data_IF_102534432771
#
_entry.id   IF_102534432771
#
_cell.length_a   1.000
_cell.length_b   1.000
_cell.length_c   1.000
_cell.angle_alpha   90.00
_cell.angle_beta   90.00
_cell.angle_gamma   90.00
#
_symmetry.space_group_name_H-M   'P 1'
#
loop_
_entity.id
_entity.type
_entity.pdbx_description
1 polymer ?
#
# COMPACT_ATOMS: atom_id res chain seq x y z
N UNK A 1 27.28 73.26 -3.13
CA UNK A 1 26.97 71.96 -3.69
C UNK A 1 26.85 70.56 -3.06
N UNK A 2 26.24 69.92 -2.68
CA UNK A 2 26.07 68.74 -2.33
C UNK A 2 24.18 68.14 -2.83
N UNK A 3 23.86 67.78 -4.06
CA UNK A 3 22.41 67.64 -4.42
C UNK A 3 21.78 65.99 -3.78
N UNK A 4 21.36 66.70 -2.55
CA UNK A 4 20.49 64.74 -2.33
C UNK A 4 19.28 63.92 -2.80
N UNK A 5 19.84 63.26 -3.75
CA UNK A 5 19.20 62.69 -4.86
C UNK A 5 18.24 61.57 -4.25
N UNK A 6 16.83 61.86 -3.77
CA UNK A 6 16.06 60.68 -3.07
C UNK A 6 15.63 59.89 -4.53
N UNK A 7 15.95 58.48 -4.04
CA UNK A 7 15.37 57.75 -5.33
C UNK A 7 14.23 57.01 -4.40
N UNK A 8 12.76 56.93 -5.10
CA UNK A 8 12.23 56.59 -4.71
C UNK A 8 11.69 55.36 -5.38
N UNK A 9 11.54 53.74 -4.73
CA UNK A 9 11.74 52.38 -5.74
C UNK A 9 10.02 52.41 -4.95
N UNK A 10 9.69 52.17 -6.88
CA UNK A 10 8.66 51.88 -6.29
C UNK A 10 8.64 50.64 -6.78
N UNK A 11 8.27 49.34 -5.73
CA UNK A 11 7.65 47.84 -6.36
C UNK A 11 6.65 47.61 -6.25
N UNK A 12 6.57 47.20 -7.55
CA UNK A 12 5.08 46.49 -8.48
C UNK A 12 5.21 45.16 -7.84
N UNK A 13 4.07 45.02 -7.05
CA UNK A 13 3.64 44.28 -6.39
C UNK A 13 2.88 43.41 -7.84
N UNK A 14 3.21 42.69 -8.70
CA UNK A 14 2.58 41.86 -8.84
C UNK A 14 1.29 40.32 -8.19
N UNK A 15 0.49 40.97 -8.15
CA UNK A 15 -0.06 40.19 -7.51
C UNK A 15 -0.63 38.43 -8.64
N UNK A 16 0.08 37.55 -8.11
CA UNK A 16 -0.45 36.47 -9.21
C UNK A 16 -2.19 35.89 -8.88
N UNK A 17 -2.51 35.95 -9.57
CA UNK A 17 -4.21 35.63 -9.31
C UNK A 17 -3.71 33.50 -8.51
N UNK A 18 -4.29 33.33 -7.34
CA UNK A 18 -4.82 32.87 -6.77
C UNK A 18 -5.56 31.67 -7.24
N UNK A 19 -5.36 30.75 -8.25
CA UNK A 19 -6.34 29.85 -8.68
C UNK A 19 -6.39 28.57 -7.90
N UNK A 20 -7.65 29.35 -7.16
CA UNK A 20 -8.17 28.91 -6.26
C UNK A 20 -8.61 27.10 -7.18
N UNK A 21 -7.59 25.94 -6.96
CA UNK A 21 -8.45 24.41 -7.90
C UNK A 21 -9.35 24.37 -6.89
N UNK A 22 -10.29 24.55 -7.34
CA UNK A 22 -11.83 23.43 -6.27
C UNK A 22 -11.32 21.79 -6.48
N UNK A 23 -10.76 21.26 -5.42
CA UNK A 23 -10.78 20.58 -5.10
C UNK A 23 -12.14 19.55 -4.66
N UNK A 24 -12.94 19.30 -6.02
CA UNK A 24 -13.78 18.79 -6.06
C UNK A 24 -13.56 17.45 -6.03
N UNK A 25 -13.57 16.77 -4.64
CA UNK A 25 -13.05 15.54 -4.03
C UNK A 25 -14.47 14.55 -4.47
N UNK A 26 -14.43 12.99 -5.34
CA UNK A 26 -15.35 12.84 -5.72
C UNK A 26 -16.11 12.05 -4.78
N UNK A 27 -17.00 12.34 -4.57
CA UNK A 27 -18.14 11.47 -3.51
C UNK A 27 -17.81 10.12 -3.14
N UNK A 28 -17.97 9.60 -4.34
CA UNK A 28 -17.56 8.35 -4.44
C UNK A 28 -16.18 7.38 -4.44
N UNK A 29 -15.18 8.08 -4.00
CA UNK A 29 -13.93 8.02 -4.15
C UNK A 29 -13.94 8.41 -2.21
N UNK A 30 -14.33 9.25 -1.77
CA UNK A 30 -14.76 9.81 -0.41
C UNK A 30 -15.35 8.23 0.26
N UNK A 31 -16.43 8.39 -0.05
CA UNK A 31 -17.52 7.44 0.57
C UNK A 31 -17.00 5.77 0.36
N UNK A 32 -15.75 5.27 -0.36
CA UNK A 32 -15.19 3.97 -0.58
C UNK A 32 -13.99 4.43 0.16
N UNK A 33 -13.17 5.02 0.41
CA UNK A 33 -12.10 5.51 1.39
C UNK A 33 -10.97 5.06 0.69
N UNK A 34 -10.51 4.29 -0.69
CA UNK A 34 -9.45 4.21 -0.81
C UNK A 34 -9.37 4.83 -2.51
N UNK A 35 -8.34 5.01 -2.52
CA UNK A 35 -7.71 5.46 -4.13
C UNK A 35 -6.74 4.79 -4.68
N UNK A 36 -6.38 3.58 -4.05
CA UNK A 36 -5.21 3.08 -4.46
C UNK A 36 -5.61 1.37 -4.25
N UNK A 37 -5.76 0.19 -4.96
CA UNK A 37 -6.40 -1.05 -5.18
C UNK A 37 -7.73 -1.55 -6.19
N UNK A 38 -8.15 -2.61 -6.18
CA UNK A 38 -8.93 -2.81 -7.07
C UNK A 38 -10.73 -2.65 -6.51
N UNK A 39 -11.50 -1.74 -7.47
CA UNK A 39 -12.96 -1.75 -7.50
C UNK A 39 -13.16 -2.21 -8.42
N UNK A 40 -14.67 -2.78 -7.93
CA UNK A 40 -15.38 -3.16 -9.06
C UNK A 40 -16.59 -2.82 -9.23
N UNK A 41 -16.73 -2.30 -10.48
CA UNK A 41 -17.75 -1.32 -11.06
C UNK A 41 -18.84 -2.50 -11.62
N UNK A 42 -20.02 -1.73 -11.40
CA UNK A 42 -21.33 -2.89 -11.35
C UNK A 42 -22.28 -2.05 -12.09
N UNK A 43 -22.72 -2.34 -13.62
CA UNK A 43 -23.62 -1.55 -14.42
C UNK A 43 -23.02 -0.10 -14.80
N UNK A 44 -22.17 0.03 -15.61
CA UNK A 44 -21.82 1.14 -16.12
C UNK A 44 -21.87 0.84 -17.23
N UNK A 45 -23.11 0.68 -18.33
CA UNK A 45 -23.06 0.69 -19.83
C UNK A 45 -22.68 1.45 -20.34
N UNK A 46 -21.97 2.68 -19.93
CA UNK A 46 -21.88 4.04 -20.73
C UNK A 46 -19.87 4.40 -20.52
N UNK A 47 -19.58 3.61 -19.86
CA UNK A 47 -17.74 4.15 -19.13
C UNK A 47 -17.82 5.18 -18.63
N UNK A 48 -18.87 6.06 -17.91
CA UNK A 48 -18.79 6.96 -17.75
C UNK A 48 -17.66 7.17 -16.49
N UNK A 49 -18.70 6.34 -15.13
CA UNK A 49 -18.17 6.97 -14.04
C UNK A 49 -16.90 5.37 -13.85
N UNK A 50 -16.57 4.56 -14.84
CA UNK A 50 -15.18 3.82 -14.50
C UNK A 50 -14.39 4.98 -15.13
N UNK A 51 -14.41 5.75 -16.32
CA UNK A 51 -13.63 6.58 -16.82
C UNK A 51 -12.84 7.94 -15.55
N UNK A 52 -14.28 7.99 -14.86
CA UNK A 52 -14.11 9.06 -14.14
C UNK A 52 -13.38 8.80 -12.77
N UNK A 53 -13.67 7.28 -12.43
CA UNK A 53 -12.75 6.79 -11.20
C UNK A 53 -11.60 6.36 -11.50
N UNK A 54 -11.49 6.26 -12.87
CA UNK A 54 -9.70 6.00 -13.07
C UNK A 54 -8.95 7.02 -13.57
N UNK A 55 -9.34 8.32 -13.83
CA UNK A 55 -8.71 9.42 -13.88
C UNK A 55 -8.18 10.08 -12.07
N UNK A 56 -9.62 9.99 -11.39
CA UNK A 56 -9.13 10.79 -10.25
C UNK A 56 -8.78 9.90 -9.28
N UNK A 57 -8.16 8.46 -9.30
CA UNK A 57 -7.35 7.60 -8.70
C UNK A 57 -6.86 6.54 -9.47
N UNK A 58 -5.74 5.67 -8.57
CA UNK A 58 -4.75 4.83 -8.67
C UNK A 58 -5.68 3.30 -8.83
N UNK A 59 -7.13 3.03 -8.75
CA UNK A 59 -7.81 1.69 -8.66
C UNK A 59 -7.74 1.65 -10.13
N UNK A 60 -7.68 -0.23 -10.35
CA UNK A 60 -7.53 -0.93 -10.99
C UNK A 60 -9.21 -1.03 -11.32
N UNK A 61 -10.04 -0.77 -11.96
CA UNK A 61 -11.30 -0.82 -12.24
C UNK A 61 -12.06 -1.81 -12.82
N UNK A 62 -12.08 -2.82 -12.69
CA UNK A 62 -13.21 -3.90 -12.98
C UNK A 62 -14.44 -3.74 -13.11
N UNK A 63 -14.79 -3.76 -14.35
CA UNK A 63 -16.33 -3.54 -14.98
C UNK A 63 -16.79 -4.84 -15.23
N UNK A 64 -18.15 -5.36 -14.69
CA UNK A 64 -18.81 -6.63 -15.17
C UNK A 64 -20.22 -5.72 -15.40
N UNK A 65 -20.53 -6.34 -16.82
CA UNK A 65 -22.17 -6.30 -17.72
C UNK A 65 -22.46 -7.63 -18.07
N UNK A 66 -23.81 -7.69 -17.83
CA UNK A 66 -24.57 -9.09 -18.34
C UNK A 66 -24.32 -8.83 -20.19
N UNK A 67 -24.77 -7.85 -20.92
CA UNK A 67 -25.19 -7.47 -21.81
C UNK A 67 -23.88 -7.46 -23.36
N UNK A 68 -23.59 -8.01 -23.70
CA UNK A 68 -22.69 -8.31 -24.84
C UNK A 68 -22.66 -6.88 -25.63
N UNK A 69 -22.98 -6.52 -26.12
CA UNK A 69 -23.17 -4.97 -26.80
C UNK A 69 -23.34 -4.06 -25.88
N UNK A 70 -23.14 -3.91 -24.37
CA UNK A 70 -22.83 -2.96 -23.30
C UNK A 70 -21.17 -3.27 -23.28
N UNK A 71 -20.50 -4.44 -23.05
CA UNK A 71 -19.23 -4.41 -22.85
C UNK A 71 -18.55 -4.32 -23.83
N UNK A 72 -19.13 -4.30 -25.38
CA UNK A 72 -17.95 -4.22 -26.55
C UNK A 72 -18.12 -2.50 -26.69
N UNK A 73 -18.89 -1.98 -26.14
CA UNK A 73 -19.44 -0.45 -26.36
C UNK A 73 -18.61 -0.09 -24.91
N UNK A 74 -18.46 -0.42 -23.94
CA UNK A 74 -17.64 -0.18 -22.53
C UNK A 74 -16.04 0.00 -23.15
N UNK A 75 -15.52 -1.30 -23.46
CA UNK A 75 -14.51 -1.88 -24.11
C UNK A 75 -13.97 -0.75 -24.70
N UNK A 76 -14.94 -0.13 -26.12
CA UNK A 76 -14.39 0.85 -27.10
C UNK A 76 -13.91 1.86 -26.29
N UNK A 77 -15.00 2.64 -25.25
CA UNK A 77 -14.82 3.97 -24.71
C UNK A 77 -13.27 3.83 -23.58
N UNK A 78 -13.65 2.74 -23.35
CA UNK A 78 -11.69 2.85 -22.18
C UNK A 78 -10.85 2.84 -23.29
N UNK A 79 -11.06 1.83 -24.33
CA UNK A 79 -10.05 2.29 -25.73
C UNK A 79 -9.67 3.54 -25.66
N UNK A 80 -10.10 3.89 -26.55
CA UNK A 80 -10.31 5.07 -27.14
C UNK A 80 -10.27 6.36 -25.77
N UNK A 81 -9.82 6.07 -24.86
CA UNK A 81 -9.85 6.64 -23.49
C UNK A 81 -8.08 6.12 -22.66
N UNK A 82 -7.51 5.35 -23.18
CA UNK A 82 -6.10 4.89 -23.21
C UNK A 82 -5.71 4.18 -22.16
N UNK A 83 -7.54 3.83 -20.82
CA UNK A 83 -7.55 2.98 -20.04
C UNK A 83 -7.66 1.49 -20.06
N UNK A 84 -7.93 0.88 -21.14
CA UNK A 84 -8.49 -0.27 -21.47
C UNK A 84 -7.34 -1.41 -21.32
N UNK A 85 -7.55 -1.93 -20.46
CA UNK A 85 -6.36 -3.37 -20.37
C UNK A 85 -5.04 -3.37 -20.02
N UNK A 86 -4.87 -1.90 -19.18
CA UNK A 86 -4.37 -1.27 -18.11
C UNK A 86 -4.56 -0.75 -16.92
N UNK A 87 -6.50 0.28 -16.68
CA UNK A 87 -6.67 0.43 -15.76
C UNK A 87 -8.14 0.40 -15.44
N UNK A 88 -8.86 0.24 -16.49
CA UNK A 88 -10.28 -0.98 -16.75
C UNK A 88 -10.18 -2.13 -17.15
N UNK A 89 -10.57 -2.97 -16.86
CA UNK A 89 -11.14 -4.22 -17.28
C UNK A 89 -12.29 -4.40 -17.42
N UNK A 90 -12.90 -5.26 -18.38
CA UNK A 90 -14.02 -4.93 -18.58
C UNK A 90 -14.69 -6.62 -19.00
N UNK A 91 -15.39 -7.12 -18.38
CA UNK A 91 -15.90 -8.66 -19.08
C UNK A 91 -17.50 -8.73 -19.08
N UNK A 92 -17.61 -9.90 -19.10
CA UNK A 92 -19.17 -9.87 -19.42
C UNK A 92 -19.50 -11.26 -18.48
N UNK A 93 -20.36 -11.10 -17.76
CA UNK A 93 -20.66 -11.99 -16.90
C UNK A 93 -22.07 -11.29 -15.83
N UNK A 94 -22.80 -12.31 -15.51
CA UNK A 94 -24.16 -12.33 -14.75
C UNK A 94 -23.69 -11.22 -13.75
N UNK A 95 -24.98 -10.65 -12.98
CA UNK A 95 -24.65 -9.72 -11.60
C UNK A 95 -24.83 -10.68 -10.20
N UNK A 96 -25.41 -12.05 -10.64
CA UNK A 96 -25.40 -12.75 -9.45
C UNK A 96 -24.39 -13.64 -8.92
N UNK A 97 -23.25 -13.50 -9.87
CA UNK A 97 -21.97 -14.04 -9.43
C UNK A 97 -20.90 -13.14 -10.62
N UNK A 98 -19.85 -12.33 -9.50
CA UNK A 98 -18.52 -11.75 -10.25
C UNK A 98 -17.66 -12.58 -10.26
N UNK A 99 -16.95 -12.64 -11.46
CA UNK A 99 -15.96 -13.58 -12.03
C UNK A 99 -14.69 -13.06 -11.01
N UNK A 100 -14.64 -12.74 -10.10
CA UNK A 100 -13.65 -12.21 -8.78
C UNK A 100 -13.64 -12.99 -8.55
N UNK A 101 -12.49 -13.57 -7.57
CA UNK A 101 -11.68 -15.01 -6.29
C UNK A 101 -12.30 -13.48 -4.93
N UNK A 102 -12.77 -14.73 -3.85
CA UNK A 102 -12.76 -14.04 -2.72
C UNK A 102 -11.85 -13.10 -2.24
N UNK A 103 -12.49 -12.32 -1.41
CA UNK A 103 -11.32 -10.86 -1.07
C UNK A 103 -10.46 -10.14 -1.63
N UNK A 104 -10.65 -10.34 -3.04
CA UNK A 104 -9.84 -9.52 -3.50
C UNK A 104 -10.12 -7.63 -4.09
N UNK A 105 -11.55 -7.61 -3.80
CA UNK A 105 -11.60 -5.73 -3.98
C UNK A 105 -11.58 -5.06 -3.33
N UNK A 106 -11.05 -4.11 -3.46
CA UNK A 106 -10.99 -3.35 -1.98
C UNK A 106 -12.28 -2.33 -2.12
N UNK A 107 -12.83 -2.35 -2.74
CA UNK A 107 -14.49 -1.42 -3.20
C UNK A 107 -15.16 -2.10 -4.21
N UNK A 108 -16.41 -1.97 -3.80
CA UNK A 108 -17.60 -2.17 -4.83
C UNK A 108 -18.81 -1.24 -5.39
N UNK A 109 -18.74 -0.63 -6.24
CA UNK A 109 -19.52 0.27 -6.77
C UNK A 109 -20.69 -0.03 -7.70
N UNK A 110 -22.19 -0.56 -7.08
CA UNK A 110 -23.12 -0.77 -8.07
C UNK A 110 -24.10 0.42 -8.28
N UNK A 111 -24.39 0.31 -9.39
CA UNK A 111 -25.24 1.49 -10.34
C UNK A 111 -26.45 0.83 -11.12
N UNK A 112 -27.19 1.37 -11.20
CA UNK A 112 -28.37 1.22 -12.02
C UNK A 112 -29.27 -0.10 -11.26
N UNK A 113 -29.32 -1.22 -12.37
CA UNK A 113 -30.28 -2.27 -11.94
C UNK A 113 -29.04 -3.12 -10.98
N UNK A 114 -28.28 -2.45 -10.98
CA UNK A 114 -26.89 -3.78 -10.55
C UNK A 114 -26.84 -3.66 -8.68
N UNK A 115 -27.32 -2.41 -8.23
CA UNK A 115 -27.69 -2.19 -7.07
C UNK A 115 -28.23 -2.99 -6.33
N UNK A 116 -29.00 -4.45 -6.96
CA UNK A 116 -29.49 -5.04 -6.41
C UNK A 116 -28.89 -6.61 -6.65
N UNK A 117 -27.22 -6.64 -6.62
CA UNK A 117 -26.68 -7.65 -6.26
C UNK A 117 -26.72 -8.29 -5.04
N UNK A 118 -26.63 -9.38 -5.21
CA UNK A 118 -26.87 -9.92 -3.73
C UNK A 118 -25.42 -9.96 -2.75
N UNK A 119 -25.81 -9.32 -1.58
CA UNK A 119 -25.32 -8.92 0.04
C UNK A 119 -24.23 -10.34 -0.03
N UNK A 120 -24.11 -11.42 -0.44
CA UNK A 120 -24.12 -12.40 -0.18
C UNK A 120 -22.69 -12.69 -1.04
N UNK A 121 -22.65 -12.35 -2.41
CA UNK A 121 -21.68 -11.85 -3.35
C UNK A 121 -21.15 -10.96 -3.05
N UNK A 122 -21.24 -9.89 -2.64
CA UNK A 122 -20.73 -8.39 -2.90
C UNK A 122 -19.85 -8.75 -1.45
N UNK A 123 -19.81 -9.28 -0.49
CA UNK A 123 -19.30 -10.04 0.92
C UNK A 123 -18.02 -11.46 0.56
N UNK A 124 -18.49 -11.58 -0.36
CA UNK A 124 -17.65 -12.76 -0.94
C UNK A 124 -16.49 -12.15 -1.93
N UNK A 125 -16.75 -10.94 -2.19
CA UNK A 125 -15.43 -10.51 -3.13
C UNK A 125 -14.99 -9.25 -2.33
N UNK A 126 -15.59 -8.41 -1.86
CA UNK A 126 -14.74 -7.43 -0.97
C UNK A 126 -13.62 -8.29 -0.40
N UNK A 127 -12.61 -7.30 -0.10
CA UNK A 127 -11.68 -8.08 1.00
C UNK A 127 -12.55 -7.24 2.60
N UNK A 128 -11.73 -8.24 3.55
CA UNK A 128 -11.85 -7.76 4.91
C UNK A 128 -11.70 -6.52 4.68
N UNK A 129 -12.67 -5.49 5.63
CA UNK A 129 -12.95 -4.32 5.74
C UNK A 129 -12.79 -3.06 4.33
N UNK A 130 -12.90 -3.90 3.43
CA UNK A 130 -13.17 -3.18 2.05
C UNK A 130 -14.97 -2.91 1.76
N UNK A 131 -15.23 -1.75 1.28
CA UNK A 131 -16.18 -1.31 1.18
C UNK A 131 -17.65 -1.09 -0.08
N UNK A 132 -18.41 -1.43 0.46
CA UNK A 132 -19.66 -1.74 -0.89
C UNK A 132 -20.60 -0.27 -1.66
N UNK A 133 -20.51 0.32 -2.49
CA UNK A 133 -21.93 1.37 -2.44
C UNK A 133 -23.05 0.97 -3.40
N UNK A 134 -24.05 0.32 -2.89
CA UNK A 134 -25.00 -0.48 -3.58
C UNK A 134 -26.25 0.94 -3.79
N UNK A 135 -26.03 1.66 -4.36
CA UNK A 135 -26.51 2.79 -4.56
C UNK A 135 -26.60 4.33 -3.08
N UNK A 136 -27.77 4.15 -2.26
CA UNK A 136 -27.25 4.68 -1.39
C UNK A 136 -26.89 3.88 0.05
N UNK A 137 -27.01 2.33 0.27
CA UNK A 137 -26.91 1.56 1.14
C UNK A 137 -24.92 0.88 0.99
N UNK A 138 -24.33 1.39 1.79
CA UNK A 138 -23.33 1.05 1.88
C UNK A 138 -22.94 0.07 3.10
N UNK A 139 -22.24 -1.14 2.73
CA UNK A 139 -21.59 -1.98 3.45
C UNK A 139 -20.31 -1.97 3.52
N UNK A 140 -19.71 -2.49 4.67
CA UNK A 140 -18.56 -2.63 4.94
C UNK A 140 -18.27 -4.24 5.31
N UNK A 141 -17.06 -5.28 4.75
CA UNK A 141 -17.00 -6.60 5.40
C UNK A 141 -16.17 -6.66 6.43
N UNK A 142 -16.89 -7.47 7.48
CA UNK A 142 -15.86 -7.40 8.61
C UNK A 142 -14.81 -7.84 8.75
N UNK A 143 -14.24 -8.31 9.66
CA UNK A 143 -12.22 -8.44 9.70
C UNK A 143 -13.12 -10.31 9.92
N UNK A 144 -12.44 -11.22 9.31
CA UNK A 144 -12.64 -12.21 9.61
C UNK A 144 -11.54 -12.74 11.12
N UNK A 145 -12.30 -13.54 12.07
CA UNK A 145 -12.08 -14.10 13.40
C UNK A 145 -10.67 -15.12 12.65
N UNK A 146 -9.63 -14.77 13.35
CA UNK A 146 -8.80 -16.53 13.64
C UNK A 146 -7.78 -15.81 12.58
N UNK A 147 -7.63 -14.59 12.29
CA UNK A 147 -6.79 -14.49 10.86
C UNK A 147 -5.63 -13.63 12.21
N UNK A 148 -4.10 -14.17 11.71
CA UNK A 148 -3.13 -14.09 12.75
C UNK A 148 -2.46 -12.87 12.21
N UNK A 149 -1.80 -12.26 12.60
CA UNK A 149 -0.82 -11.53 12.41
C UNK A 149 1.07 -11.92 12.38
N UNK A 150 1.84 -11.36 11.75
CA UNK A 150 2.88 -11.88 11.52
C UNK A 150 3.95 -10.50 11.46
N UNK A 151 3.55 -10.21 12.84
CA UNK A 151 4.22 -8.73 12.91
C UNK A 151 6.12 -8.48 13.34
N UNK A 152 6.45 -9.71 13.26
CA UNK A 152 7.82 -9.64 12.89
C UNK A 152 8.43 -10.59 12.08
N UNK A 153 9.63 -10.20 11.50
CA UNK A 153 10.21 -11.61 10.87
C UNK A 153 9.91 -12.72 11.74
N UNK A 154 10.10 -13.37 12.64
CA UNK A 154 10.05 -14.31 13.12
C UNK A 154 8.41 -14.44 14.33
N UNK A 155 7.71 -14.18 13.66
CA UNK A 155 6.05 -13.63 13.56
C UNK A 155 5.91 -12.88 15.12
N UNK A 156 6.14 -13.43 15.76
CA UNK A 156 5.91 -12.94 17.42
C UNK A 156 7.15 -11.79 17.94
N UNK A 157 7.02 -10.95 18.90
CA UNK A 157 7.78 -10.51 19.98
C UNK A 157 8.96 -11.37 20.38
N UNK A 158 8.07 -12.96 21.02
CA UNK A 158 9.11 -13.91 21.50
C UNK A 158 9.63 -14.77 20.03
N UNK A 159 9.82 -14.31 18.89
CA UNK A 159 10.58 -14.54 17.90
C UNK A 159 10.50 -16.34 17.85
N UNK A 160 9.12 -16.95 17.94
CA UNK A 160 8.72 -17.96 17.73
C UNK A 160 8.00 -18.35 16.49
N UNK A 161 8.55 -19.18 15.05
CA UNK A 161 8.00 -19.20 14.19
C UNK A 161 6.66 -19.81 13.94
N UNK A 162 5.30 -20.00 14.57
CA UNK A 162 4.43 -20.55 14.49
C UNK A 162 3.49 -19.53 14.58
N UNK A 163 2.49 -19.96 13.50
CA UNK A 163 1.07 -18.58 13.07
C UNK A 163 0.33 -19.74 14.00
N UNK A 164 -0.65 -18.99 14.61
CA UNK A 164 -2.07 -18.91 15.33
C UNK A 164 -2.94 -19.06 14.29
N UNK A 165 -2.83 -18.89 13.06
CA UNK A 165 -3.93 -18.51 12.10
C UNK A 165 -5.05 -19.73 11.98
N UNK A 166 -6.12 -19.47 11.99
CA UNK A 166 -6.96 -20.91 11.60
C UNK A 166 -8.09 -20.52 10.15
N UNK A 167 -7.49 -19.39 9.09
CA UNK A 167 -8.09 -19.56 8.19
C UNK A 167 -7.62 -20.34 7.48
N UNK A 168 -6.03 -19.91 6.76
CA UNK A 168 -5.48 -20.82 6.42
C UNK A 168 -5.13 -22.41 6.85
N UNK A 169 -5.88 -22.86 5.66
CA UNK A 169 -6.00 -24.76 5.64
C UNK A 169 -5.63 -24.84 4.47
N UNK A 170 -4.92 -26.42 4.33
CA UNK A 170 -4.79 -27.41 3.04
C UNK A 170 -6.04 -27.41 2.05
N UNK A 171 -5.89 -27.49 0.84
CA UNK A 171 -4.70 -27.60 0.10
C UNK A 171 -3.47 -26.24 -0.05
N UNK A 172 -3.73 -25.05 1.11
CA UNK A 172 -2.79 -24.03 0.51
C UNK A 172 -3.14 -23.57 -0.96
N UNK A 173 -4.17 -22.45 -1.58
CA UNK A 173 -4.50 -22.16 -2.74
C UNK A 173 -3.38 -20.68 -2.83
N UNK A 174 -2.64 -20.48 -3.52
CA UNK A 174 -2.72 -19.08 -4.37
C UNK A 174 -3.54 -18.39 -4.14
N UNK A 175 -3.23 -17.24 -3.38
CA UNK A 175 -4.83 -16.28 -4.01
C UNK A 175 -4.07 -15.04 -4.43
N UNK A 176 -3.48 -14.52 -4.82
CA UNK A 176 -2.36 -13.51 -6.00
C UNK A 176 -1.46 -13.60 -6.28
N UNK A 177 -0.96 -13.53 -7.47
CA UNK A 177 0.56 -13.04 -8.21
C UNK A 177 0.44 -11.55 -8.64
N UNK A 178 1.19 -10.95 -7.55
CA UNK A 178 1.51 -9.27 -7.92
C UNK A 178 3.01 -9.07 -8.03
N UNK A 179 2.95 -7.43 -8.54
CA UNK A 179 4.24 -7.04 -8.90
C UNK A 179 4.74 -6.82 -7.05
N UNK A 180 6.13 -6.64 -7.08
CA UNK A 180 7.07 -7.21 -7.80
C UNK A 180 7.06 -8.63 -8.29
N UNK A 181 7.50 -9.05 -9.52
CA UNK A 181 7.59 -10.40 -10.11
C UNK A 181 8.98 -11.18 -9.52
N UNK A 182 10.16 -10.02 -9.17
CA UNK A 182 11.68 -10.65 -8.77
C UNK A 182 11.74 -9.32 -7.93
N UNK A 183 12.87 -10.14 -7.04
CA UNK A 183 12.88 -8.80 -5.17
C UNK A 183 15.00 -9.46 -5.27
N UNK A 184 15.49 -8.64 -4.65
CA UNK A 184 16.65 -8.82 -4.30
C UNK A 184 17.24 -9.38 -3.20
N UNK A 185 17.81 -10.16 -2.73
CA UNK A 185 18.28 -10.88 -1.63
C UNK A 185 19.37 -9.70 -0.85
N UNK A 186 18.71 -9.65 0.55
CA UNK A 186 17.53 -10.40 1.34
C UNK A 186 16.42 -9.77 1.06
N UNK A 187 15.76 -10.45 1.98
CA UNK A 187 14.14 -9.45 2.11
C UNK A 187 13.68 -10.06 3.18
N UNK A 188 12.91 -9.31 4.17
CA UNK A 188 12.26 -9.39 5.60
C UNK A 188 10.78 -8.98 4.95
N UNK A 189 10.03 -9.65 5.70
CA UNK A 189 8.64 -9.82 5.49
C UNK A 189 8.31 -9.72 7.12
N UNK A 190 6.85 -8.93 6.76
CA UNK A 190 6.29 -8.41 8.14
C UNK A 190 4.60 -8.66 8.10
N UNK A 191 3.87 -8.85 8.40
CA UNK A 191 2.09 -8.60 8.21
C UNK A 191 1.27 -8.10 9.38
N UNK A 192 0.47 -7.49 9.18
CA UNK A 192 -0.22 -6.95 10.26
C UNK A 192 -1.03 -6.13 9.48
N UNK A 193 -2.68 -6.02 10.11
CA UNK A 193 -3.85 -5.13 9.48
C UNK A 193 -3.90 -5.06 8.19
N UNK A 194 -3.99 -6.37 7.33
CA UNK A 194 -4.17 -6.61 6.13
C UNK A 194 -3.70 -5.99 5.27
N UNK A 195 -1.95 -5.52 5.89
CA UNK A 195 -0.95 -5.21 4.74
C UNK A 195 0.11 -6.16 4.91
N UNK A 196 1.12 -6.52 4.00
CA UNK A 196 2.40 -7.59 4.08
C UNK A 196 3.38 -5.84 3.62
N UNK A 197 4.41 -5.70 4.70
CA UNK A 197 5.53 -5.17 4.74
C UNK A 197 6.32 -5.85 4.24
N UNK A 198 7.34 -5.26 3.19
CA UNK A 198 8.31 -6.23 2.55
C UNK A 198 9.75 -4.89 2.32
N UNK A 199 10.78 -5.35 3.50
CA UNK A 199 11.98 -4.49 3.28
C UNK A 199 13.43 -5.36 2.55
N UNK A 200 13.56 -4.97 1.25
CA UNK A 200 14.51 -5.54 0.93
C UNK A 200 15.86 -4.75 0.87
N UNK A 201 17.08 -5.54 0.94
CA UNK A 201 18.52 -4.45 0.94
C UNK A 201 19.00 -5.50 0.24
N UNK A 202 20.56 -5.22 1.11
CA UNK A 202 21.94 -5.96 -0.10
C UNK A 202 22.46 -6.67 0.94
N UNK A 203 23.08 -7.95 1.16
CA UNK A 203 23.66 -9.07 1.32
C UNK A 203 24.89 -8.83 0.23
N UNK A 204 25.89 -8.00 0.57
CA UNK A 204 26.87 -7.81 0.11
C UNK A 204 27.63 -8.12 -1.17
N UNK A 205 28.49 -7.28 -1.47
CA UNK A 205 30.09 -7.64 -2.49
C UNK A 205 29.43 -7.69 -3.81
N UNK A 206 28.76 -7.66 -4.27
CA UNK A 206 27.93 -7.52 -5.77
C UNK A 206 27.15 -6.11 -6.04
N UNK A 207 27.43 -5.30 -7.88
CA UNK A 207 26.60 -4.78 -7.63
C UNK A 207 25.20 -5.22 -7.90
N UNK A 208 23.81 -5.37 -7.04
CA UNK A 208 23.28 -5.91 -7.54
C UNK A 208 21.98 -4.41 -8.58
N UNK A 209 21.53 -4.90 -9.15
CA UNK A 209 21.05 -3.94 -10.13
C UNK A 209 19.44 -4.00 -10.04
N UNK A 210 18.84 -4.79 -9.25
CA UNK A 210 17.96 -4.77 -9.30
C UNK A 210 17.23 -3.29 -8.76
N UNK A 211 15.37 -2.67 -9.60
CA UNK A 211 15.32 -1.61 -8.92
C UNK A 211 14.83 -1.89 -7.58
N UNK A 212 14.36 -3.07 -7.07
CA UNK A 212 14.16 -3.03 -5.72
C UNK A 212 14.66 -3.37 -4.40
N UNK A 213 16.05 -3.16 -4.97
CA UNK A 213 17.05 -2.34 -3.58
C UNK A 213 17.06 -1.70 -2.85
N UNK A 214 16.85 -1.77 -1.31
CA UNK A 214 17.06 -0.30 -0.62
C UNK A 214 15.68 -0.02 -0.65
N UNK A 215 14.71 -0.96 -0.86
CA UNK A 215 13.03 -0.62 -0.57
C UNK A 215 12.10 -0.77 0.21
N UNK A 216 11.86 -0.47 0.47
CA UNK A 216 10.21 -0.45 1.74
C UNK A 216 8.81 -0.61 0.88
N UNK A 217 8.64 -1.55 0.64
CA UNK A 217 6.89 -1.51 0.46
C UNK A 217 5.92 -1.91 0.98
N UNK A 218 4.79 -1.35 1.01
CA UNK A 218 3.18 -2.33 1.70
C UNK A 218 2.79 -2.39 0.43
N UNK A 219 2.36 -3.69 0.92
CA UNK A 219 0.98 -4.15 -0.61
C UNK A 219 -0.11 -4.45 0.70
N UNK A 220 -1.06 -4.15 -0.12
CA UNK A 220 -2.58 -5.13 0.50
C UNK A 220 -2.35 -6.54 0.37
N UNK A 221 -3.06 -7.42 1.40
CA UNK A 221 -2.35 -8.74 1.64
C UNK A 221 -3.20 -9.56 1.05
N UNK A 222 -4.64 -8.83 0.27
CA UNK A 222 -5.37 -9.87 -0.58
C UNK A 222 -5.19 -9.89 -1.67
N UNK A 223 -4.91 -8.86 -2.37
CA UNK A 223 -4.51 -8.51 -3.66
C UNK A 223 -3.22 -8.02 -4.57
N UNK A 224 -2.15 -7.82 -3.67
CA UNK A 224 -0.98 -7.52 -4.06
C UNK A 224 -0.89 -5.82 -4.79
N UNK A 225 -1.48 -5.37 -4.26
CA UNK A 225 -1.56 -3.43 -4.69
C UNK A 225 -0.46 -3.66 -4.27
N UNK A 226 0.86 -2.75 -4.79
CA UNK A 226 1.34 -1.67 -4.09
C UNK A 226 0.92 -0.31 -3.29
N UNK A 227 0.60 0.02 -2.07
CA UNK A 227 0.22 0.84 -1.20
C UNK A 227 0.71 1.80 -1.41
N UNK A 228 2.02 1.93 -0.96
CA UNK A 228 3.26 3.06 -0.95
C UNK A 228 4.56 1.92 -0.99
N UNK A 229 5.51 3.23 -1.72
CA UNK A 229 7.18 3.18 -1.04
C UNK A 229 7.63 3.91 -0.58
N UNK A 230 9.51 3.13 -0.25
CA UNK A 230 9.77 4.01 0.55
C UNK A 230 11.12 3.48 0.43
N UNK A 231 12.72 4.90 0.35
CA UNK A 231 13.77 4.25 0.07
C UNK A 231 13.84 3.51 1.41
N UNK A 232 15.15 2.48 1.35
CA UNK A 232 15.50 2.56 2.45
C UNK A 232 17.22 2.78 3.14
N UNK A 233 17.79 2.76 4.31
CA UNK A 233 18.99 3.03 4.44
C UNK A 233 20.30 2.53 3.82
N UNK A 234 20.55 3.01 2.50
CA UNK A 234 21.27 2.45 2.09
C UNK A 234 22.74 1.88 2.57
N UNK A 235 23.53 0.80 2.64
CA UNK A 235 24.23 -0.32 3.51
C UNK A 235 23.87 -0.71 5.01
N UNK A 236 22.78 -0.73 5.43
CA UNK A 236 22.62 -1.06 6.73
C UNK A 236 21.72 -2.59 6.13
N UNK A 237 22.17 -3.43 7.00
CA UNK A 237 21.58 -5.01 7.52
C UNK A 237 20.48 -5.08 7.67
N UNK A 238 19.32 -4.84 6.70
CA UNK A 238 18.07 -5.19 7.06
C UNK A 238 17.67 -6.40 7.54
N UNK A 239 18.14 -7.72 7.49
CA UNK A 239 18.11 -9.13 8.08
C UNK A 239 18.44 -9.05 9.35
N UNK A 240 17.47 -8.20 10.23
CA UNK A 240 17.39 -8.03 11.85
C UNK A 240 16.02 -8.18 12.18
N UNK A 241 16.03 -8.18 13.13
CA UNK A 241 14.70 -8.11 14.05
C UNK A 241 14.44 -6.30 14.27
N UNK A 242 14.55 -5.87 13.30
CA UNK A 242 14.54 -4.30 13.47
C UNK A 242 13.23 -3.48 12.50
N UNK A 243 12.42 -4.43 12.55
CA UNK A 243 10.75 -3.93 11.73
C UNK A 243 9.76 -4.50 12.28
N UNK A 244 8.99 -3.79 13.32
CA UNK A 244 7.46 -4.55 13.74
C UNK A 244 6.33 -3.42 12.99
N UNK A 245 5.42 -4.29 12.50
CA UNK A 245 4.39 -4.26 11.71
C UNK A 245 3.25 -4.54 12.76
N UNK A 246 2.54 -3.00 13.18
CA UNK A 246 1.09 -2.83 14.01
C UNK A 246 0.07 -2.21 12.51
N UNK A 247 -1.20 -3.24 13.12
CA UNK A 247 -2.59 -2.29 12.13
C UNK A 247 -2.38 -0.69 11.97
N UNK A 248 -1.62 0.11 12.24
CA UNK A 248 -1.81 1.33 12.49
C UNK A 248 -0.31 2.13 12.52
N UNK A 249 0.59 1.49 12.67
CA UNK A 249 2.26 1.36 12.77
C UNK A 249 2.75 0.65 12.09
N UNK A 250 4.14 1.08 11.34
CA UNK A 250 5.01 0.16 11.15
C UNK A 250 6.55 0.81 12.09
N UNK A 251 6.94 0.07 12.64
CA UNK A 251 8.29 0.54 12.73
C UNK A 251 9.30 -0.02 12.53
N UNK A 252 10.62 1.05 11.94
CA UNK A 252 11.46 0.70 10.91
C UNK A 252 12.62 1.03 11.71
N UNK A 253 13.28 0.46 12.05
CA UNK A 253 14.85 0.97 12.61
C UNK A 253 16.07 0.72 11.73
N UNK A 254 16.73 1.57 12.07
CA UNK A 254 18.32 1.35 11.03
C UNK A 254 19.70 1.87 11.75
N UNK A 255 20.54 2.27 11.62
CA UNK A 255 21.92 2.81 12.35
C UNK A 255 21.86 3.94 12.45
N UNK A 256 20.86 4.67 12.98
CA UNK A 256 20.28 6.13 13.69
C UNK A 256 19.43 6.01 14.35
N UNK A 257 18.31 5.62 14.04
CA UNK A 257 16.67 5.78 14.85
C UNK A 257 15.57 4.93 14.07
N UNK A 258 14.57 4.66 15.36
CA UNK A 258 13.58 3.99 14.67
C UNK A 258 12.27 5.10 14.58
N UNK A 259 12.08 4.79 13.15
CA UNK A 259 10.73 5.26 12.70
C UNK A 259 9.82 4.91 12.72
N UNK A 260 8.56 5.58 13.10
CA UNK A 260 7.45 5.50 12.94
C UNK A 260 6.49 5.77 12.19
N UNK A 261 6.29 4.67 11.17
CA UNK A 261 5.85 5.07 9.85
C UNK A 261 3.83 4.73 10.07
N UNK A 262 2.74 5.56 9.52
CA UNK A 262 1.98 5.54 9.27
C UNK A 262 1.09 4.06 8.19
N UNK A 263 1.06 3.15 8.91
CA UNK A 263 1.31 2.09 7.97
C UNK A 263 0.14 1.72 7.07
N UNK A 264 -0.84 2.81 6.39
CA UNK A 264 -1.82 2.40 5.59
C UNK A 264 -1.09 3.75 4.42
N UNK A 265 -0.50 4.90 5.20
CA UNK A 265 0.34 6.00 3.91
C UNK A 265 1.44 5.72 3.85
N UNK A 266 2.25 4.79 4.84
CA UNK A 266 3.91 5.36 4.64
C UNK A 266 4.55 6.49 5.25
N UNK A 267 3.88 7.51 5.62
CA UNK A 267 3.94 8.58 6.40
C UNK A 267 4.81 8.30 7.47
N UNK A 268 5.88 9.36 7.59
CA UNK A 268 6.62 9.64 9.37
C UNK A 268 5.50 10.34 9.64
N UNK A 269 5.18 9.33 10.91
CA UNK A 269 4.10 9.64 11.92
C UNK A 269 5.04 9.99 13.27
N UNK A 270 6.45 10.03 13.41
CA UNK A 270 7.54 9.69 14.56
C UNK A 270 8.58 9.06 14.30
N UNK A 271 9.49 10.02 15.18
CA UNK A 271 11.05 9.17 14.82
C UNK A 271 11.98 9.42 16.36
N UNK A 272 12.11 7.83 16.41
CA UNK A 272 12.71 7.70 17.66
C UNK A 272 14.53 7.52 18.17
N UNK A 273 15.01 8.64 18.43
CA UNK A 273 16.21 9.00 18.44
C UNK A 273 17.20 8.82 19.93
N UNK A 274 18.14 7.58 20.37
CA UNK A 274 18.92 7.87 21.37
C UNK A 274 20.33 8.32 21.18
N UNK A 275 20.20 8.41 22.42
CA UNK A 275 21.58 9.39 23.09
C UNK A 275 23.22 8.34 22.50
N UNK A 276 24.14 8.66 22.02
CA UNK A 276 25.24 7.18 22.07
C UNK A 276 26.10 7.24 23.31
N UNK A 277 25.70 8.60 24.17
CA UNK A 277 26.10 8.72 25.65
C UNK A 277 25.08 7.44 26.50
N UNK A 278 24.35 7.56 26.28
CA UNK A 278 23.18 6.40 27.19
C UNK A 278 23.22 4.84 26.33
N UNK A 279 23.57 4.47 25.44
CA UNK A 279 23.39 3.48 24.59
C UNK A 279 24.58 2.86 24.33
N UNK A 280 25.85 3.66 24.23
CA UNK A 280 27.02 3.04 23.66
C UNK A 280 27.14 3.07 21.85
N UNK A 281 26.66 3.49 21.56
CA UNK A 281 26.32 3.47 19.70
C UNK A 281 24.95 3.89 19.35
N UNK A 282 24.69 3.84 18.57
CA UNK A 282 23.30 4.69 17.71
C UNK A 282 22.13 3.27 16.77
N UNK A 283 23.37 2.26 16.72
CA UNK A 283 22.88 0.97 16.11
C UNK A 283 21.81 0.35 17.04
N UNK A 284 20.96 0.37 15.90
CA UNK A 284 19.70 -0.65 16.19
C UNK A 284 19.75 -2.26 15.94
N UNK A 285 19.86 -3.25 16.76
CA UNK A 285 20.32 -4.28 16.61
C UNK A 285 18.98 -5.17 16.52
N UNK A 286 18.18 -5.16 17.57
CA UNK A 286 16.69 -5.71 17.81
C UNK A 286 15.72 -4.75 18.40
N UNK A 287 14.36 -5.01 18.12
CA UNK A 287 13.55 -4.29 18.36
C UNK A 287 12.23 -5.75 19.32
N UNK A 288 11.57 -5.27 20.59
CA UNK A 288 10.36 -5.70 20.53
C UNK A 288 9.11 -4.96 21.02
N UNK A 289 7.80 -4.53 20.82
CA UNK A 289 6.84 -3.93 21.51
C UNK A 289 5.92 -5.18 21.84
N UNK A 290 5.97 -4.65 23.33
CA UNK A 290 5.05 -5.91 23.95
C UNK A 290 4.47 -4.45 25.22
N UNK A 291 2.66 -5.00 25.21
CA UNK A 291 2.25 -3.81 26.02
C UNK A 291 2.27 -2.18 26.19
N UNK A 292 2.43 -1.68 25.08
CA UNK A 292 2.76 -0.65 24.59
C UNK A 292 3.69 0.28 24.65
N UNK A 293 4.85 -0.79 24.90
CA UNK A 293 6.52 -0.42 25.22
C UNK A 293 7.30 -1.32 24.33
N UNK A 294 8.00 -0.13 23.77
CA UNK A 294 9.22 -1.08 22.49
C UNK A 294 10.15 -1.09 23.63
N UNK A 295 10.52 -2.53 23.20
CA UNK A 295 12.29 -2.69 24.18
C UNK A 295 13.23 -2.67 22.86
N UNK A 296 14.50 -2.55 23.00
CA UNK A 296 15.20 -2.18 21.58
C UNK A 296 16.59 -2.68 22.71
N UNK A 297 17.65 -3.82 21.46
CA UNK A 297 19.00 -3.41 21.80
C UNK A 297 19.95 -2.35 20.59
N UNK A 298 20.13 -1.77 21.61
CA UNK A 298 21.18 -0.60 20.21
C UNK A 298 22.87 -1.08 21.07
N UNK A 299 23.15 -0.70 19.73
CA UNK A 299 24.91 -0.44 20.09
C UNK A 299 26.10 -0.08 19.24
N UNK A 300 26.89 0.03 19.72
CA UNK A 300 28.21 0.51 18.37
C UNK A 300 28.07 0.25 17.03
N UNK A 301 28.94 0.98 15.75
CA UNK A 301 28.93 0.71 14.84
C UNK A 301 29.16 -0.45 14.36
N UNK A 302 28.81 -1.01 13.30
CA UNK A 302 28.79 -2.19 12.50
C UNK A 302 30.27 -2.53 12.37
N UNK A 303 31.07 -3.58 12.99
CA UNK A 303 32.47 -4.35 11.71
C UNK A 303 31.93 -4.05 10.43
N UNK A 304 32.54 -3.19 9.70
CA UNK A 304 32.63 -3.26 8.01
C UNK A 304 33.39 -5.06 7.64
N UNK A 305 32.59 -5.13 7.01
CA UNK A 305 33.50 -6.53 6.47
C UNK A 305 34.19 -5.87 5.13
N UNK A 306 35.76 -6.57 4.92
CA UNK A 306 36.13 -6.56 3.82
C UNK A 306 35.47 -6.78 2.52
N UNK A 307 35.32 -6.59 1.50
CA UNK A 307 34.41 -7.09 0.08
C UNK A 307 35.48 -8.29 -0.37
N UNK A 308 35.01 -9.41 0.38
CA UNK A 308 35.58 -10.68 -0.05
C UNK A 308 35.12 -10.81 -1.43
N UNK A 309 36.06 -10.87 -2.20
CA UNK A 309 36.16 -11.12 -3.52
C UNK A 309 36.09 -12.98 -3.55
N UNK A 310 34.71 -13.06 -3.78
CA UNK A 310 34.86 -14.97 -4.43
C UNK A 310 34.73 -14.87 -6.03
N UNK A 311 35.96 -14.93 -6.45
CA UNK A 311 36.45 -15.44 -7.76
C UNK A 311 35.44 -17.04 -7.96
N UNK A 312 34.97 -17.10 -8.38
CA UNK A 312 33.88 -18.08 -9.42
C UNK A 312 34.45 -18.09 -10.67
#
# INVERSE_FOLDING_TARGET
MKRCLLITIISVLTAKPLVYATNQRNPILESIGVKRGICALLGDPTCKLALELARESELLIYVQLPQAKNVEKVRKVADDAGFYGTRIFVDKGPLKRLHLVDNIADAIVAVGRAKRVPEAEVLRVLRPKGMALLGRKVLTKPFPKGVDDWSYPYHGPDNTPQSADQIARAPYLTQVLAAPKFCPSPAVTVAAGERIFRAYGHLAHQVNQNAMLNTLLAVNAYNGTILWKRPLREGFMILRNTIIATPETLYLADDKSCKLLDAATGELKDELVVSEDDTGGTVWKWMALSNDVLYALIGGEEVKAPPSVRTH
#
